data_IF_943314825311
#
_entry.id   IF_943314825311
#
_cell.length_a   1.000
_cell.length_b   1.000
_cell.length_c   1.000
_cell.angle_alpha   90.00
_cell.angle_beta   90.00
_cell.angle_gamma   90.00
#
_symmetry.space_group_name_H-M   'P 1'
#
loop_
_entity.id
_entity.type
_entity.pdbx_description
1 polymer ?
#
# COMPACT_ATOMS: atom_id res chain seq x y z
N UNK A 1 -2.08 -3.18 -17.00
CA UNK A 1 -2.62 -2.16 -15.86
C UNK A 1 -2.75 -2.65 -14.39
N UNK A 2 -3.81 -3.25 -14.50
CA UNK A 2 -3.95 -3.92 -12.84
C UNK A 2 -3.08 -4.83 -12.70
N UNK A 3 -2.38 -5.61 -13.23
CA UNK A 3 -1.68 -6.77 -12.51
C UNK A 3 -0.22 -5.66 -11.98
N UNK A 4 0.10 -4.58 -12.42
CA UNK A 4 0.99 -3.67 -11.83
C UNK A 4 0.94 -3.05 -10.41
N UNK A 5 -0.51 -2.64 -10.18
CA UNK A 5 -0.86 -2.82 -9.23
C UNK A 5 -1.16 -3.72 -7.86
N UNK A 6 -1.58 -4.58 -8.55
CA UNK A 6 -2.01 -5.58 -7.13
C UNK A 6 -0.61 -6.26 -7.07
N UNK A 7 0.72 -6.36 -7.98
CA UNK A 7 2.25 -6.32 -7.90
C UNK A 7 2.90 -5.43 -6.32
N UNK A 8 2.10 -4.31 -6.59
CA UNK A 8 2.66 -3.07 -5.99
C UNK A 8 1.86 -3.05 -4.47
N UNK A 9 0.89 -3.69 -4.16
CA UNK A 9 -0.03 -3.78 -3.20
C UNK A 9 0.22 -4.95 -2.36
N UNK A 10 0.81 -6.38 -3.13
CA UNK A 10 1.38 -7.26 -2.68
C UNK A 10 2.69 -7.05 -2.06
N UNK A 11 3.71 -6.41 -2.85
CA UNK A 11 4.90 -5.92 -2.09
C UNK A 11 5.00 -4.82 -1.28
N UNK A 12 3.84 -4.13 -1.27
CA UNK A 12 3.70 -3.18 0.17
C UNK A 12 3.49 -3.98 1.43
N UNK A 13 2.33 -4.92 1.09
CA UNK A 13 1.65 -5.75 2.39
C UNK A 13 2.66 -6.65 2.80
N UNK A 14 3.65 -7.24 1.75
CA UNK A 14 5.19 -7.96 2.48
C UNK A 14 6.15 -7.05 3.27
N UNK A 15 5.97 -5.95 2.83
CA UNK A 15 7.08 -5.11 3.13
C UNK A 15 6.75 -4.75 5.08
N UNK A 16 5.48 -4.20 4.84
CA UNK A 16 5.03 -3.89 6.08
C UNK A 16 5.00 -5.17 7.14
N UNK A 17 4.39 -6.24 6.36
CA UNK A 17 4.63 -7.50 7.47
C UNK A 17 6.30 -8.28 7.63
N UNK A 18 7.13 -7.89 6.90
CA UNK A 18 8.32 -8.14 7.43
C UNK A 18 9.21 -7.13 8.11
N UNK A 19 8.57 -6.22 8.46
CA UNK A 19 9.46 -4.61 9.12
C UNK A 19 8.24 -5.17 10.46
N UNK A 20 7.26 -5.27 11.20
CA UNK A 20 6.34 -5.75 12.22
C UNK A 20 7.19 -6.88 12.83
N UNK A 21 7.56 -8.23 11.51
CA UNK A 21 8.10 -9.38 11.72
C UNK A 21 9.59 -9.28 12.61
N UNK A 22 10.29 -8.20 12.51
CA UNK A 22 11.65 -8.03 12.55
C UNK A 22 11.73 -7.18 13.63
N UNK A 23 10.90 -5.88 13.58
CA UNK A 23 10.89 -5.25 15.00
C UNK A 23 10.11 -5.95 16.72
N UNK A 24 9.01 -6.43 16.36
CA UNK A 24 8.64 -7.04 17.55
C UNK A 24 9.14 -8.69 17.96
N UNK A 25 9.01 -9.29 18.48
CA UNK A 25 9.68 -10.41 19.53
C UNK A 25 8.52 -11.47 19.91
N UNK A 26 6.94 -10.47 20.03
CA UNK A 26 6.08 -10.82 20.33
C UNK A 26 5.28 -11.20 19.09
N UNK A 27 4.52 -12.84 18.92
CA UNK A 27 3.81 -12.54 18.30
C UNK A 27 2.79 -11.75 17.86
N UNK A 28 1.63 -11.36 19.11
CA UNK A 28 1.11 -10.46 19.56
C UNK A 28 1.04 -9.00 18.87
N UNK A 29 2.45 -8.73 19.40
CA UNK A 29 2.76 -7.29 18.98
C UNK A 29 2.71 -7.12 17.52
N UNK A 30 3.56 -7.85 16.78
CA UNK A 30 3.38 -8.31 14.79
C UNK A 30 2.19 -8.02 14.40
N UNK A 31 1.43 -8.75 15.24
CA UNK A 31 -0.10 -8.94 14.56
C UNK A 31 -1.10 -7.71 14.40
N UNK A 32 -0.57 -6.90 15.79
CA UNK A 32 -1.17 -5.79 16.15
C UNK A 32 -0.63 -4.01 15.43
N UNK A 33 0.54 -4.54 15.27
CA UNK A 33 1.34 -3.47 14.21
C UNK A 33 1.01 -3.29 13.01
N UNK A 34 1.11 -4.94 12.19
CA UNK A 34 0.55 -5.24 10.68
C UNK A 34 -1.00 -5.27 10.95
N UNK A 35 -1.63 -5.20 11.43
CA UNK A 35 -2.87 -4.76 11.40
C UNK A 35 -3.07 -2.96 10.89
N UNK A 36 -2.05 -2.66 11.69
CA UNK A 36 -2.59 -0.76 11.75
C UNK A 36 -1.95 -0.51 10.89
N UNK A 37 -0.53 -1.15 10.25
CA UNK A 37 -0.03 -0.90 8.79
C UNK A 37 -0.66 -1.00 7.52
N UNK A 38 -1.24 -2.34 7.79
CA UNK A 38 -2.71 -3.04 6.29
C UNK A 38 -3.63 -1.79 6.52
N UNK A 39 -4.32 -1.27 7.68
CA UNK A 39 -5.48 -0.49 7.82
C UNK A 39 -5.16 1.02 6.85
N UNK A 40 -4.00 1.61 6.95
CA UNK A 40 -2.93 2.85 6.15
C UNK A 40 -2.98 2.38 5.39
N UNK A 41 -2.50 1.08 5.07
CA UNK A 41 -2.66 1.38 3.19
C UNK A 41 -4.04 0.87 2.51
N UNK A 42 -4.96 0.89 3.04
CA UNK A 42 -6.40 0.54 2.69
C UNK A 42 -7.08 2.14 2.49
N UNK A 43 -6.48 2.67 3.94
CA UNK A 43 -6.99 4.44 3.89
C UNK A 43 -5.86 5.21 2.81
N UNK A 44 -4.82 4.36 2.36
CA UNK A 44 -4.35 5.46 0.95
C UNK A 44 -4.77 5.36 0.02
N UNK A 45 -5.74 4.12 -0.33
CA UNK A 45 -6.44 4.26 -1.28
C UNK A 45 -7.26 5.24 -1.43
N UNK A 46 -8.24 5.71 -0.36
CA UNK A 46 -8.88 6.04 -0.37
C UNK A 46 -8.16 8.03 0.11
N UNK A 47 -7.42 8.35 -0.26
CA UNK A 47 -6.23 9.29 0.15
C UNK A 47 -6.33 9.70 -1.41
N UNK A 48 -5.83 8.92 -2.11
CA UNK A 48 -5.54 8.48 -3.20
C UNK A 48 -6.57 9.36 -4.35
N UNK A 49 -8.03 8.50 -3.78
CA UNK A 49 -9.39 8.34 -4.72
C UNK A 49 -9.54 10.20 -4.66
N UNK A 50 -9.55 10.92 -2.75
CA UNK A 50 -9.32 11.86 -3.16
C UNK A 50 -8.59 13.03 -3.43
N UNK A 51 -7.40 12.88 -3.32
CA UNK A 51 -6.32 14.08 -4.28
C UNK A 51 -6.69 13.83 -5.29
N UNK A 52 -7.04 13.06 -6.28
CA UNK A 52 -7.37 12.84 -7.37
C UNK A 52 -8.79 13.00 -8.06
N UNK A 53 -9.28 13.21 -7.73
CA UNK A 53 -10.44 13.03 -7.85
C UNK A 53 -10.94 13.23 -9.32
N UNK A 54 -10.12 14.31 -10.66
CA UNK A 54 -10.07 14.25 -11.45
C UNK A 54 -10.07 13.06 -12.66
N UNK A 55 -9.01 12.24 -11.96
CA UNK A 55 -8.34 10.67 -12.57
C UNK A 55 -9.31 9.77 -12.11
N UNK A 56 -10.34 9.10 -12.60
CA UNK A 56 -10.97 8.02 -12.27
C UNK A 56 -10.01 6.69 -12.30
N UNK A 57 -9.45 6.41 -10.96
CA UNK A 57 -8.09 5.44 -11.27
C UNK A 57 -8.61 3.96 -12.10
N UNK A 58 -9.60 3.59 -11.53
CA UNK A 58 -10.94 2.27 -11.92
C UNK A 58 -11.04 2.40 -13.78
N UNK A 59 -11.70 3.61 -14.06
CA UNK A 59 -11.94 3.42 -15.32
C UNK A 59 -10.24 3.69 -16.33
N UNK A 60 -9.25 4.43 -16.17
CA UNK A 60 -8.12 3.95 -16.52
C UNK A 60 -7.57 2.41 -16.20
N UNK A 61 -7.59 2.04 -15.19
CA UNK A 61 -6.80 0.88 -14.91
C UNK A 61 -7.63 -0.39 -15.98
N UNK A 62 -9.04 0.33 -16.10
CA UNK A 62 -9.50 -0.63 -17.17
C UNK A 62 -9.46 -0.41 -18.22
N UNK A 63 -9.23 0.82 -19.22
CA UNK A 63 -8.76 1.35 -20.27
C UNK A 63 -6.90 0.82 -20.14
N UNK A 64 -6.42 -0.05 -19.19
CA UNK A 64 -5.37 -0.71 -19.77
C UNK A 64 -4.01 0.54 -19.61
N UNK A 65 -4.36 1.97 -19.10
CA UNK A 65 -3.18 2.84 -18.83
C UNK A 65 -2.35 2.50 -17.75
N UNK A 66 -1.12 1.77 -18.31
CA UNK A 66 0.03 1.71 -17.39
C UNK A 66 0.33 2.54 -16.49
N UNK A 67 0.54 4.06 -17.27
CA UNK A 67 0.97 4.84 -16.20
C UNK A 67 0.59 5.38 -14.89
N UNK A 68 -0.77 4.86 -14.92
CA UNK A 68 -1.66 5.26 -13.71
C UNK A 68 -1.47 3.86 -12.88
N UNK A 69 -1.11 3.01 -13.62
CA UNK A 69 -0.98 1.42 -12.58
C UNK A 69 0.60 1.79 -11.73
N UNK A 70 1.53 2.12 -12.87
CA UNK A 70 3.07 2.95 -12.43
C UNK A 70 3.08 3.43 -10.84
N UNK A 71 2.09 4.34 -11.24
CA UNK A 71 1.92 5.93 -10.56
C UNK A 71 1.34 5.16 -8.82
N UNK A 72 0.24 4.23 -9.04
CA UNK A 72 -0.51 3.62 -7.63
C UNK A 72 0.95 2.37 -6.97
N UNK A 73 1.54 1.37 -7.72
CA UNK A 73 2.42 0.93 -7.41
C UNK A 73 3.40 1.65 -6.67
N UNK A 74 3.97 2.79 -7.22
CA UNK A 74 4.78 3.84 -6.38
C UNK A 74 4.35 4.15 -5.27
N UNK A 75 3.03 4.84 -5.05
CA UNK A 75 2.09 5.10 -4.23
C UNK A 75 2.03 4.10 -2.82
N UNK A 76 1.72 2.77 -3.64
CA UNK A 76 1.89 1.74 -2.37
C UNK A 76 3.20 1.56 -1.88
N UNK A 77 4.21 1.56 -2.37
CA UNK A 77 5.68 1.13 -2.04
C UNK A 77 5.94 2.34 -1.05
N UNK A 78 5.99 3.59 -1.44
CA UNK A 78 6.05 5.04 -0.35
C UNK A 78 5.78 5.06 0.64
N UNK A 79 4.15 4.89 0.66
CA UNK A 79 3.61 4.70 2.37
C UNK A 79 3.53 3.60 2.72
N UNK A 80 4.09 2.51 2.43
CA UNK A 80 4.46 1.23 3.20
C UNK A 80 5.92 1.44 3.73
N UNK A 81 6.83 2.20 2.57
CA UNK A 81 7.80 2.93 3.51
C UNK A 81 7.87 4.10 4.61
N UNK A 82 6.80 4.76 4.39
CA UNK A 82 6.06 5.75 5.77
C UNK A 82 6.12 5.09 6.75
N UNK A 83 4.91 4.12 6.30
CA UNK A 83 4.26 3.27 7.42
C UNK A 83 5.45 2.58 8.29
N UNK A 84 6.08 1.75 7.79
CA UNK A 84 7.03 1.18 8.38
C UNK A 84 8.15 1.82 9.06
N UNK A 85 8.29 2.94 8.28
CA UNK A 85 9.09 3.79 9.63
C UNK A 85 8.34 4.42 10.99
N UNK A 86 7.40 4.29 11.04
CA UNK A 86 6.46 3.83 12.09
C UNK A 86 6.27 3.11 12.86
N UNK A 87 6.47 2.18 12.60
CA UNK A 87 6.58 0.53 13.38
C UNK A 87 7.25 0.49 14.13
N UNK A 88 7.36 0.54 15.55
CA UNK A 88 8.18 0.41 16.69
C UNK A 88 8.46 -0.79 17.51
#
# INVERSE_FOLDING_TARGET
AVGLVMAGEFLSTAMVLGIAAYTNSSIWHMALWFLIGYVCLVLTYWVFEWATPSIKVSEHLQQGNVAVGMLLAAVFIGIAFAISSLII
#
